data_IF_410762488322
#
_entry.id   IF_410762488322
#
_cell.length_a   1.000
_cell.length_b   1.000
_cell.length_c   1.000
_cell.angle_alpha   90.00
_cell.angle_beta   90.00
_cell.angle_gamma   90.00
#
_symmetry.space_group_name_H-M   'P 1'
#
loop_
_entity.id
_entity.type
_entity.pdbx_description
1 polymer ?
#
# COMPACT_ATOMS: atom_id res chain seq x y z
N UNK A 1 -9.32 -9.55 -9.87
CA UNK A 1 -9.25 -7.99 -10.63
C UNK A 1 -8.32 -8.45 -12.02
N UNK A 2 -8.45 -7.57 -12.75
CA UNK A 2 -6.73 -7.87 -13.61
C UNK A 2 -5.93 -8.27 -13.12
N UNK A 3 -4.74 -8.66 -13.78
CA UNK A 3 -3.26 -8.94 -13.67
C UNK A 3 -2.72 -7.35 -13.36
N UNK A 4 -1.31 -7.25 -12.76
CA UNK A 4 -0.59 -6.17 -12.87
C UNK A 4 0.72 -6.79 -13.34
N UNK A 5 0.75 -6.85 -15.26
CA UNK A 5 2.26 -7.10 -15.60
C UNK A 5 2.82 -5.70 -15.67
N UNK A 6 4.11 -5.70 -15.32
CA UNK A 6 5.37 -5.21 -14.99
C UNK A 6 6.02 -4.60 -13.76
N UNK A 7 6.73 -3.84 -13.49
CA UNK A 7 7.84 -3.51 -12.16
C UNK A 7 7.31 -2.94 -10.92
N UNK A 8 5.99 -2.79 -11.09
CA UNK A 8 4.74 -2.03 -10.17
C UNK A 8 3.78 -2.55 -10.15
N UNK A 9 3.14 -2.95 -8.62
CA UNK A 9 1.84 -3.25 -8.43
C UNK A 9 1.47 -1.74 -8.44
N UNK A 10 -0.29 -1.49 -8.97
CA UNK A 10 -0.43 0.19 -8.77
C UNK A 10 -2.07 -0.37 -8.36
N UNK A 11 -2.23 -0.76 -6.87
CA UNK A 11 -3.45 -1.63 -6.17
C UNK A 11 -3.89 -2.93 -6.00
N UNK A 12 -3.78 -3.75 -7.50
CA UNK A 12 -3.99 -5.06 -7.26
C UNK A 12 -2.87 -6.13 -7.41
N UNK A 13 -2.38 -6.00 -6.84
CA UNK A 13 -1.04 -7.28 -6.23
C UNK A 13 -0.04 -6.49 -5.69
N UNK A 14 -0.81 -5.34 -4.33
CA UNK A 14 -0.33 -4.54 -3.59
C UNK A 14 0.12 -4.78 -2.15
N UNK A 15 1.36 -4.77 -1.22
CA UNK A 15 1.20 -4.62 0.21
C UNK A 15 0.63 -3.16 0.59
N UNK A 16 0.01 -3.07 1.42
CA UNK A 16 -0.50 -1.89 2.04
C UNK A 16 -0.09 -1.63 3.20
N UNK A 17 0.48 -0.81 4.26
CA UNK A 17 0.91 -0.32 4.68
C UNK A 17 1.16 0.95 5.38
N UNK A 18 0.82 0.51 6.88
CA UNK A 18 0.46 2.27 7.79
C UNK A 18 1.97 2.87 7.78
N UNK A 19 2.40 4.19 6.77
CA UNK A 19 3.68 4.98 6.67
C UNK A 19 3.49 5.87 7.91
N UNK A 20 2.90 6.15 8.91
CA UNK A 20 3.30 6.85 9.80
C UNK A 20 3.88 5.59 11.05
N UNK A 21 4.07 4.13 11.19
CA UNK A 21 4.66 3.38 11.76
C UNK A 21 6.29 3.39 11.21
N UNK A 22 6.91 4.18 12.43
CA UNK A 22 8.34 4.61 11.82
C UNK A 22 9.51 3.44 11.81
N UNK A 23 9.29 1.64 11.88
CA UNK A 23 9.48 1.16 11.66
C UNK A 23 9.25 -0.09 10.56
N UNK A 24 7.77 0.54 9.71
CA UNK A 24 7.40 -0.11 8.92
C UNK A 24 8.35 -0.42 7.88
N UNK A 25 9.06 0.53 7.35
CA UNK A 25 9.68 0.37 6.30
C UNK A 25 11.02 -0.86 6.51
N UNK A 26 11.64 -0.77 7.68
CA UNK A 26 12.43 -1.99 8.18
C UNK A 26 11.92 -2.80 8.21
N UNK A 27 10.45 -3.14 8.92
CA UNK A 27 9.76 -4.59 8.90
C UNK A 27 9.52 -5.36 7.53
N UNK A 28 9.25 -4.53 6.71
CA UNK A 28 8.62 -4.89 4.91
C UNK A 28 9.84 -5.15 4.33
N UNK A 29 10.91 -4.61 4.89
CA UNK A 29 12.48 -4.69 3.90
C UNK A 29 12.54 -6.20 4.76
N UNK A 30 12.82 -6.33 6.04
CA UNK A 30 13.63 -7.53 6.64
C UNK A 30 12.53 -8.87 6.56
N UNK A 31 11.19 -8.61 6.57
CA UNK A 31 10.23 -9.71 6.55
C UNK A 31 9.81 -10.27 4.89
N UNK A 32 9.38 -9.55 4.03
CA UNK A 32 9.09 -9.67 2.88
C UNK A 32 10.03 -9.57 1.97
N UNK A 33 10.87 -8.37 1.74
CA UNK A 33 11.69 -7.93 0.62
C UNK A 33 13.09 -8.13 0.54
N UNK A 34 13.06 -9.09 2.06
CA UNK A 34 14.66 -9.42 2.20
C UNK A 34 15.99 -8.74 1.11
N UNK A 35 15.85 -7.30 1.79
CA UNK A 35 16.39 -6.18 0.89
C UNK A 35 17.53 -4.80 2.32
N UNK A 36 18.13 -4.24 1.43
CA UNK A 36 19.00 -3.23 2.40
C UNK A 36 17.35 -2.45 2.56
N UNK A 37 18.08 -1.88 4.16
CA UNK A 37 17.24 -0.88 4.49
C UNK A 37 16.90 0.07 4.39
N UNK A 38 18.06 0.65 3.16
CA UNK A 38 17.67 2.10 2.93
C UNK A 38 17.00 2.45 1.68
N UNK A 39 16.49 1.12 0.95
CA UNK A 39 15.39 1.16 -0.09
C UNK A 39 14.38 1.60 0.23
N UNK A 40 13.41 2.52 0.07
CA UNK A 40 12.08 3.43 0.06
C UNK A 40 11.30 2.39 -0.25
N UNK A 41 10.28 2.51 0.08
CA UNK A 41 9.01 2.45 -0.64
C UNK A 41 8.06 3.53 -1.45
N UNK A 42 7.16 3.45 -2.34
CA UNK A 42 6.66 4.27 -2.79
C UNK A 42 4.86 4.23 -2.07
N UNK A 43 4.85 5.64 -1.94
CA UNK A 43 3.29 5.79 -0.93
C UNK A 43 2.76 6.30 -2.43
N UNK A 44 0.99 5.87 -2.28
CA UNK A 44 0.52 5.88 -2.70
C UNK A 44 -0.75 6.78 -2.21
N UNK A 45 -1.56 7.80 -2.65
CA UNK A 45 -2.14 9.32 -2.21
C UNK A 45 -3.60 9.51 -3.54
N UNK A 46 -4.71 9.84 -2.96
CA UNK A 46 -6.05 10.09 -4.03
C UNK A 46 -4.78 11.51 -4.83
N UNK A 47 -5.20 11.90 -6.05
CA UNK A 47 -4.84 12.78 -6.77
C UNK A 47 -5.25 14.32 -5.91
N UNK A 48 -5.81 14.53 -5.60
CA UNK A 48 -6.59 15.91 -5.51
C UNK A 48 -5.97 15.76 -3.91
N UNK A 49 -5.49 14.81 -3.12
CA UNK A 49 -4.65 15.51 -2.11
C UNK A 49 -3.01 15.89 -2.18
N UNK A 50 -2.95 15.45 -3.12
CA UNK A 50 -1.17 15.79 -3.48
C UNK A 50 -0.79 16.94 -3.28
N UNK A 51 -2.06 17.96 -3.88
CA UNK A 51 -1.36 19.36 -2.88
C UNK A 51 -0.90 19.99 -1.42
N UNK A 52 -1.98 19.48 -0.84
CA UNK A 52 -1.76 19.24 0.55
C UNK A 52 -0.74 18.41 1.52
N UNK A 53 0.33 17.35 0.62
CA UNK A 53 1.35 16.77 1.03
C UNK A 53 2.71 16.91 -0.03
N UNK A 54 2.76 17.63 -1.12
CA UNK A 54 3.33 17.83 -1.69
C UNK A 54 3.76 19.53 -2.04
N UNK A 55 5.01 19.49 -2.35
CA UNK A 55 5.35 20.85 -2.73
C UNK A 55 5.13 20.78 -4.33
N UNK A 56 4.34 21.50 -4.95
CA UNK A 56 3.93 20.69 -6.59
C UNK A 56 4.52 22.15 -7.39
N UNK A 57 4.79 23.59 -7.10
CA UNK A 57 4.98 24.85 -7.69
C UNK A 57 4.76 24.68 -8.94
N UNK A 58 2.94 24.35 -9.08
CA UNK A 58 2.31 24.56 -10.19
C UNK A 58 2.42 23.18 -11.45
N UNK A 59 3.19 22.16 -10.88
CA UNK A 59 3.25 21.30 -11.50
C UNK A 59 2.14 20.09 -11.27
N UNK A 60 1.82 19.94 -12.47
CA UNK A 60 0.59 18.87 -12.13
C UNK A 60 1.11 17.47 -11.70
N UNK A 61 0.38 17.03 -10.84
CA UNK A 61 0.81 15.65 -9.54
C UNK A 61 0.32 14.44 -10.13
N UNK A 62 0.20 14.43 -11.37
CA UNK A 62 -0.29 13.68 -11.69
C UNK A 62 0.88 11.97 -11.68
N UNK A 63 0.81 11.13 -11.22
CA UNK A 63 1.74 10.27 -11.74
C UNK A 63 0.98 8.47 -10.81
N UNK A 64 0.23 8.16 -11.78
CA UNK A 64 -0.40 7.08 -11.81
C UNK A 64 0.47 6.29 -11.49
N UNK A 65 1.31 5.31 -12.17
CA UNK A 65 2.46 4.73 -12.81
C UNK A 65 3.99 4.90 -12.00
N UNK A 66 3.60 5.51 -10.51
CA UNK A 66 4.86 5.88 -9.91
C UNK A 66 6.14 6.56 -10.59
N UNK A 67 5.85 7.31 -11.62
CA UNK A 67 6.95 7.87 -12.24
C UNK A 67 7.85 8.83 -12.28
N UNK A 68 6.90 9.66 -10.95
CA UNK A 68 7.85 11.22 -10.25
C UNK A 68 8.15 10.67 -9.24
N UNK A 69 8.81 11.75 -8.39
CA UNK A 69 9.79 11.97 -7.35
C UNK A 69 9.39 13.51 -6.89
N UNK A 70 8.59 13.64 -5.96
CA UNK A 70 7.99 14.61 -5.27
C UNK A 70 8.31 15.14 -4.10
N UNK A 71 8.93 16.36 -3.82
CA UNK A 71 9.48 17.14 -2.46
C UNK A 71 7.89 16.99 -1.55
N UNK A 72 8.01 16.37 -0.50
CA UNK A 72 7.04 16.47 0.54
C UNK A 72 7.48 17.65 1.46
N UNK A 73 5.68 18.62 2.11
CA UNK A 73 6.37 19.57 2.62
C UNK A 73 6.34 19.04 3.86
N UNK A 74 7.68 19.91 4.32
CA UNK A 74 8.22 19.44 5.68
C UNK A 74 6.87 19.58 6.52
N UNK A 75 6.30 20.40 7.11
CA UNK A 75 4.95 20.18 7.78
C UNK A 75 4.78 18.27 8.11
N UNK A 76 5.09 17.55 6.52
CA UNK A 76 3.99 16.64 6.52
C UNK A 76 4.86 14.84 6.53
N UNK A 77 6.40 15.41 6.56
CA UNK A 77 7.22 14.60 6.86
C UNK A 77 7.26 13.93 7.94
N UNK A 78 7.09 13.84 9.25
CA UNK A 78 7.34 13.28 10.56
C UNK A 78 6.19 12.92 10.87
N UNK A 79 4.80 12.72 9.89
CA UNK A 79 3.91 12.13 9.66
C UNK A 79 3.80 11.16 9.15
N UNK A 80 5.13 10.92 8.27
CA UNK A 80 4.83 9.21 7.45
C UNK A 80 6.28 9.18 7.65
N UNK A 81 6.86 8.92 8.10
CA UNK A 81 8.25 8.45 8.31
C UNK A 81 8.48 7.55 7.41
N UNK A 82 7.94 6.88 6.86
CA UNK A 82 7.84 5.33 6.16
C UNK A 82 8.25 5.25 4.90
N UNK A 83 7.73 6.36 4.32
CA UNK A 83 7.59 6.90 2.54
C UNK A 83 8.31 8.17 2.51
N UNK A 84 8.93 8.73 3.60
CA UNK A 84 10.17 9.57 3.26
C UNK A 84 11.48 9.43 2.76
N UNK A 85 11.97 9.80 1.87
CA UNK A 85 13.27 9.33 1.09
C UNK A 85 14.59 9.97 1.98
N UNK A 86 16.01 9.81 2.38
CA UNK A 86 16.61 10.44 3.42
C UNK A 86 16.43 12.09 2.89
N UNK A 87 16.22 12.28 1.54
CA UNK A 87 16.02 13.86 0.47
C UNK A 87 15.31 14.71 1.26
N UNK A 88 14.21 13.88 1.78
CA UNK A 88 12.76 14.46 1.82
C UNK A 88 11.83 14.51 1.06
N UNK A 89 11.98 13.64 -0.41
CA UNK A 89 11.40 13.31 -1.23
C UNK A 89 10.21 11.86 -1.29
N UNK A 90 9.54 11.22 -2.23
CA UNK A 90 8.95 10.46 -2.49
C UNK A 90 8.33 9.83 -3.73
N UNK A 91 8.55 8.88 -4.03
CA UNK A 91 8.47 8.21 -5.30
C UNK A 91 6.70 7.95 -5.01
N UNK A 92 6.19 8.85 -5.38
CA UNK A 92 4.91 8.96 -5.52
C UNK A 92 3.83 8.56 -6.40
N UNK A 93 2.79 7.29 -5.99
CA UNK A 93 1.61 6.90 -6.73
C UNK A 93 0.28 7.78 -6.50
N UNK A 94 -0.28 8.59 -7.79
CA UNK A 94 -1.64 9.47 -7.41
C UNK A 94 -2.98 8.30 -7.44
N UNK A 95 -3.75 8.11 -7.30
CA UNK A 95 -5.13 7.64 -7.37
C UNK A 95 -5.82 8.21 -7.85
N UNK A 96 -7.01 8.02 -8.28
CA UNK A 96 -8.42 8.49 -8.63
C UNK A 96 -9.36 8.02 -8.63
N UNK A 97 -10.98 7.91 -8.62
CA UNK A 97 -12.09 7.24 -8.67
C UNK A 97 -12.35 6.67 -10.00
N UNK A 98 -11.93 7.27 -11.31
CA UNK A 98 -11.78 6.70 -12.32
C UNK A 98 -10.74 5.83 -12.81
N UNK A 99 -10.21 6.01 -12.51
CA UNK A 99 -8.88 4.65 -12.77
C UNK A 99 -8.95 3.36 -11.99
N UNK A 100 -8.90 3.13 -10.54
CA UNK A 100 -9.37 2.56 -9.82
C UNK A 100 -10.01 2.63 -8.43
N UNK A 101 -11.34 2.34 -8.85
CA UNK A 101 -12.05 2.81 -7.89
C UNK A 101 -11.99 2.39 -6.17
N UNK A 102 -12.14 0.67 -6.20
CA UNK A 102 -11.69 0.16 -5.19
C UNK A 102 -10.43 0.68 -4.19
N UNK A 103 -9.64 0.82 -4.95
CA UNK A 103 -8.70 1.00 -4.21
C UNK A 103 -7.96 2.74 -3.84
N UNK A 104 -8.55 3.28 -4.62
CA UNK A 104 -8.79 4.81 -4.10
C UNK A 104 -9.56 4.91 -3.10
N UNK A 105 -11.03 4.28 -2.91
CA UNK A 105 -12.16 3.95 -1.68
C UNK A 105 -11.44 3.19 -0.85
N UNK A 106 -10.34 2.47 -0.21
CA UNK A 106 -9.69 2.31 0.72
C UNK A 106 -8.64 3.37 1.31
N UNK A 107 -7.79 3.95 0.20
CA UNK A 107 -6.86 4.85 0.48
C UNK A 107 -7.83 5.99 1.18
N UNK A 108 -8.63 6.41 1.00
CA UNK A 108 -9.80 7.49 1.35
C UNK A 108 -10.31 6.95 2.65
N UNK A 109 -10.42 5.85 2.62
CA UNK A 109 -11.53 5.40 4.15
C UNK A 109 -9.90 5.30 5.13
N UNK A 110 -8.96 4.84 4.79
CA UNK A 110 -7.56 5.03 5.50
C UNK A 110 -7.55 6.62 6.08
N UNK A 111 -7.69 7.62 5.21
CA UNK A 111 -7.28 8.86 5.72
C UNK A 111 -8.55 9.64 6.06
N UNK A 112 -9.90 9.08 6.38
CA UNK A 112 -10.88 9.86 6.75
C UNK A 112 -10.53 9.27 8.41
N UNK A 113 -9.93 8.17 8.14
CA UNK A 113 -9.84 7.21 10.68
C UNK A 113 -8.68 7.83 10.94
N UNK A 114 -7.91 8.26 9.71
CA UNK A 114 -6.01 8.54 10.26
C UNK A 114 -5.63 9.82 9.93
N UNK A 115 -6.47 10.98 8.90
CA UNK A 115 -5.98 12.11 9.28
C UNK A 115 -5.30 12.19 8.11
N UNK A 116 -4.76 10.66 7.60
CA UNK A 116 -3.64 10.83 6.64
C UNK A 116 -3.76 9.83 5.58
N UNK A 117 -4.20 10.29 4.55
CA UNK A 117 -5.08 9.90 2.85
C UNK A 117 -3.61 9.10 2.46
N UNK A 118 -2.70 8.45 3.04
CA UNK A 118 -1.48 7.63 2.26
C UNK A 118 -1.19 6.38 2.63
N UNK A 119 -1.06 5.76 2.19
CA UNK A 119 -0.44 3.95 2.25
C UNK A 119 0.67 3.95 1.81
N UNK A 120 1.83 3.03 2.14
CA UNK A 120 2.70 2.29 1.68
C UNK A 120 2.23 1.34 0.75
N UNK A 121 2.64 1.71 -0.59
CA UNK A 121 2.16 0.53 -1.80
C UNK A 121 3.72 -0.61 -2.77
N UNK A 122 4.11 -1.11 -1.87
CA UNK A 122 5.11 -2.19 -2.22
C UNK A 122 4.56 -3.11 -2.99
N UNK A 123 4.71 -3.79 -4.14
CA UNK A 123 4.56 -4.82 -5.22
C UNK A 123 4.31 -6.01 -4.07
N UNK A 124 3.48 -6.76 -4.40
CA UNK A 124 2.99 -7.96 -3.35
C UNK A 124 4.00 -9.27 -4.32
N UNK A 125 5.18 -9.53 -3.89
CA UNK A 125 6.12 -10.94 -4.22
C UNK A 125 7.34 -10.73 -2.99
N UNK A 126 7.80 -11.56 -2.72
CA UNK A 126 9.25 -11.98 -2.45
C UNK A 126 10.67 -11.61 -2.97
N UNK A 127 11.57 -11.30 -2.87
CA UNK A 127 12.71 -11.48 -3.33
C UNK A 127 13.08 -12.23 -4.04
N UNK A 128 13.36 -12.43 -5.62
CA UNK A 128 13.28 -12.46 -6.70
C UNK A 128 12.30 -13.31 -7.32
N UNK A 129 11.02 -12.96 -6.95
CA UNK A 129 9.94 -13.54 -7.72
C UNK A 129 9.51 -12.34 -8.62
N UNK A 130 8.27 -12.53 -9.41
CA UNK A 130 7.24 -11.97 -10.42
C UNK A 130 6.63 -11.47 -9.06
N UNK A 131 5.71 -10.37 -9.30
CA UNK A 131 4.37 -10.05 -9.15
C UNK A 131 3.64 -11.13 -8.99
N UNK A 132 3.31 -11.98 -7.77
CA UNK A 132 2.03 -12.51 -7.48
C UNK A 132 0.71 -12.65 -9.15
N UNK A 133 0.42 -13.75 -9.39
CA UNK A 133 -0.60 -13.87 -10.40
C UNK A 133 -2.00 -14.28 -10.24
N UNK A 134 -1.95 -15.37 -9.37
CA UNK A 134 -3.02 -16.41 -8.82
C UNK A 134 -3.34 -15.86 -7.29
N UNK A 135 -4.27 -16.26 -6.71
CA UNK A 135 -4.74 -15.99 -5.46
C UNK A 135 -3.59 -17.43 -4.75
N UNK A 136 -2.97 -18.63 -5.42
CA UNK A 136 -2.47 -19.59 -4.40
C UNK A 136 -1.05 -18.81 -4.74
N UNK A 137 -0.38 -17.99 -5.54
CA UNK A 137 0.95 -17.07 -5.17
C UNK A 137 1.20 -16.24 -3.97
N UNK A 138 -0.55 -15.38 -3.85
CA UNK A 138 -0.66 -14.62 -3.01
C UNK A 138 -1.14 -15.17 -1.34
N UNK A 139 -1.57 -16.67 -1.52
CA UNK A 139 -1.46 -17.38 -0.01
C UNK A 139 0.15 -17.75 0.06
N UNK A 140 0.63 -18.22 -1.01
CA UNK A 140 2.37 -18.66 -0.92
C UNK A 140 2.84 -17.49 -0.28
N UNK A 141 2.92 -16.14 -0.79
CA UNK A 141 3.45 -14.92 -0.14
C UNK A 141 3.21 -14.82 1.37
N UNK A 142 1.93 -14.41 1.45
CA UNK A 142 1.13 -14.43 2.98
C UNK A 142 1.68 -15.59 4.13
N UNK A 143 1.88 -16.65 3.34
CA UNK A 143 3.06 -18.05 4.28
C UNK A 143 4.22 -18.01 4.74
N UNK A 144 4.77 -17.39 3.14
CA UNK A 144 6.03 -17.52 3.53
C UNK A 144 6.89 -16.43 4.37
N UNK A 145 5.84 -15.22 4.15
CA UNK A 145 6.20 -13.73 4.57
C UNK A 145 5.20 -13.76 5.72
N UNK A 146 5.37 -12.50 6.82
CA UNK A 146 5.00 -12.23 8.31
C UNK A 146 3.97 -10.91 7.91
N UNK A 147 3.28 -11.30 6.95
CA UNK A 147 2.12 -10.31 6.34
C UNK A 147 0.81 -10.91 7.54
N UNK A 148 0.47 -9.61 7.88
CA UNK A 148 -0.50 -10.57 8.31
C UNK A 148 -2.09 -10.57 8.02
N UNK A 149 -2.70 -10.15 6.87
CA UNK A 149 -3.99 -10.94 6.32
C UNK A 149 -3.13 -10.94 4.50
N UNK A 150 -3.90 -11.20 4.07
CA UNK A 150 -4.05 -10.73 2.38
C UNK A 150 -5.71 -10.57 2.27
N UNK A 151 -5.96 -10.63 1.20
CA UNK A 151 -7.55 -9.16 1.04
C UNK A 151 -7.69 -9.79 -0.47
N UNK A 152 -8.94 -10.37 -0.94
CA UNK A 152 -8.95 -11.12 -2.31
C UNK A 152 -10.38 -10.58 -2.60
N UNK A 153 -10.52 -9.17 -3.60
CA UNK A 153 -11.48 -8.61 -4.01
C UNK A 153 -11.84 -9.84 -5.34
N UNK A 154 -12.92 -10.29 -4.48
CA UNK A 154 -14.05 -11.35 -5.61
C UNK A 154 -15.19 -10.85 -5.89
N UNK A 155 -15.94 -10.98 -7.26
CA UNK A 155 -16.80 -10.66 -7.67
C UNK A 155 -17.63 -11.62 -6.97
N UNK A 156 -18.08 -11.92 -5.94
CA UNK A 156 -18.92 -12.85 -5.40
C UNK A 156 -20.09 -12.76 -6.42
N UNK A 157 -20.94 -13.97 -5.76
CA UNK A 157 -21.98 -14.21 -6.67
C UNK A 157 -23.11 -13.69 -5.34
N UNK A 158 -23.41 -12.62 -5.76
CA UNK A 158 -24.26 -11.49 -4.93
C UNK A 158 -24.63 -11.45 -3.75
N UNK A 159 -23.88 -11.91 -2.62
CA UNK A 159 -23.34 -11.44 -1.47
C UNK A 159 -22.17 -10.53 -1.18
N UNK A 160 -21.79 -9.80 -1.98
CA UNK A 160 -20.55 -8.70 -1.32
C UNK A 160 -19.58 -9.03 -0.20
N UNK A 161 -19.09 -10.26 0.21
CA UNK A 161 -18.24 -10.26 1.32
C UNK A 161 -17.39 -11.60 0.77
N UNK A 162 -16.25 -11.17 0.51
CA UNK A 162 -15.21 -12.08 0.75
C UNK A 162 -13.71 -12.12 1.29
N UNK A 163 -13.53 -11.24 2.69
CA UNK A 163 -12.61 -11.39 2.99
C UNK A 163 -12.37 -12.83 3.49
N UNK A 164 -11.12 -13.05 2.76
CA UNK A 164 -10.51 -14.73 3.22
C UNK A 164 -10.00 -14.08 4.07
N UNK A 165 -10.18 -14.12 5.05
CA UNK A 165 -9.00 -13.85 6.57
C UNK A 165 -9.06 -15.75 6.69
N UNK A 166 -7.27 -15.48 6.20
CA UNK A 166 -6.63 -16.89 6.76
C UNK A 166 -5.85 -16.28 7.70
N UNK A 167 -6.62 -16.73 8.77
CA UNK A 167 -5.84 -16.82 9.81
C UNK A 167 -4.34 -17.35 9.89
N UNK A 168 -3.37 -17.05 9.82
CA UNK A 168 -2.10 -17.95 9.74
C UNK A 168 -2.34 -18.57 11.13
N UNK A 169 -2.12 -19.65 11.53
CA UNK A 169 -1.67 -20.12 12.65
C UNK A 169 -0.49 -20.14 12.64
N UNK A 170 0.01 -18.99 13.15
CA UNK A 170 1.43 -18.61 14.09
C UNK A 170 1.08 -17.82 14.81
N UNK A 171 1.48 -18.30 16.13
CA UNK A 171 1.66 -17.78 17.67
C UNK A 171 1.59 -16.26 17.94
N UNK A 172 0.47 -15.79 18.48
CA UNK A 172 -0.01 -14.57 19.20
C UNK A 172 0.91 -13.08 18.69
N UNK A 173 -0.20 -12.63 17.50
CA UNK A 173 -0.22 -11.20 17.10
C UNK A 173 -2.08 -10.81 17.44
N UNK A 174 -1.96 -10.02 18.38
CA UNK A 174 -3.26 -9.43 18.43
C UNK A 174 -4.24 -8.70 17.03
N UNK A 175 -5.11 -9.59 17.32
CA UNK A 175 -5.87 -9.40 16.41
C UNK A 175 -6.55 -7.92 15.74
N UNK A 176 -6.31 -7.21 14.65
CA UNK A 176 -7.17 -6.32 14.23
C UNK A 176 -8.09 -7.20 13.43
N UNK A 177 -9.49 -6.93 13.83
CA UNK A 177 -10.55 -7.43 13.03
C UNK A 177 -10.83 -6.85 11.56
N UNK A 178 -10.88 -7.77 10.77
CA UNK A 178 -11.10 -7.76 9.29
C UNK A 178 -12.21 -6.75 9.20
N UNK A 179 -13.12 -6.52 10.35
CA UNK A 179 -14.54 -5.95 10.60
C UNK A 179 -14.24 -4.44 10.63
N UNK A 180 -13.17 -4.04 11.32
CA UNK A 180 -12.91 -2.57 12.11
C UNK A 180 -11.99 -2.37 10.51
N UNK A 181 -11.89 -2.90 9.52
CA UNK A 181 -11.20 -1.83 8.00
C UNK A 181 -12.81 -1.65 7.26
N UNK A 182 -13.70 -2.66 7.41
CA UNK A 182 -14.39 -2.44 5.99
C UNK A 182 -15.73 -2.47 6.55
N UNK A 183 -16.09 -2.14 7.75
CA UNK A 183 -17.58 -2.07 8.37
C UNK A 183 -17.82 -0.53 8.70
N UNK A 184 -18.45 0.33 8.33
CA UNK A 184 -19.63 1.04 8.54
C UNK A 184 -19.91 2.02 7.55
#
# INVERSE_FOLDING_TARGET
GPSELGPRALGQRSILCDPRQPDAKEKLNARVKHREGFRPFAPVIPLEEADNWFELDGVDPSSPFMLRVMDFREARRDLVPAVVHVDGTGRVQTVTREVNGPYYELVRAFGDRTGVPLLLNPSLDVMGEPIVETPEDALWCLLLTQLDACVFDGDGDGDGRRVGRLEALAGESRGVDAADVVGG
#
